data_IF_895145802625
#
_entry.id   IF_895145802625
#
_cell.length_a   1.000
_cell.length_b   1.000
_cell.length_c   1.000
_cell.angle_alpha   90.00
_cell.angle_beta   90.00
_cell.angle_gamma   90.00
#
_symmetry.space_group_name_H-M   'P 1'
#
loop_
_entity.id
_entity.type
_entity.pdbx_description
1 polymer ?
#
# COMPACT_ATOMS: atom_id res chain seq x y z
N UNK A 1 35.74 -23.13 73.02
CA UNK A 1 36.26 -24.05 71.90
C UNK A 1 35.70 -23.21 70.91
N UNK A 2 36.96 -21.94 70.40
CA UNK A 2 37.04 -20.98 69.06
C UNK A 2 37.07 -21.68 68.08
N UNK A 3 36.21 -21.90 67.04
CA UNK A 3 36.74 -22.29 65.75
C UNK A 3 37.05 -20.94 64.83
N UNK A 4 37.73 -20.67 63.85
CA UNK A 4 38.72 -19.61 63.63
C UNK A 4 37.83 -18.97 62.29
N UNK A 5 38.03 -17.79 62.61
CA UNK A 5 37.82 -16.58 61.55
C UNK A 5 38.61 -16.68 60.07
N UNK A 6 39.47 -18.26 60.08
CA UNK A 6 39.68 -18.30 58.56
C UNK A 6 39.04 -19.15 57.63
N UNK A 7 37.92 -19.85 58.46
CA UNK A 7 36.66 -20.35 57.05
C UNK A 7 36.17 -19.87 56.57
N UNK A 8 35.48 -18.15 57.12
CA UNK A 8 34.45 -17.63 56.30
C UNK A 8 35.23 -16.85 55.39
N UNK A 9 36.25 -16.81 54.93
CA UNK A 9 36.84 -16.15 53.97
C UNK A 9 37.57 -17.02 52.90
N UNK A 10 36.71 -18.05 52.19
CA UNK A 10 36.47 -19.36 51.33
C UNK A 10 35.90 -19.28 50.30
N UNK A 11 35.22 -18.20 50.50
CA UNK A 11 33.25 -18.45 49.26
C UNK A 11 33.45 -17.12 49.14
N UNK A 12 34.23 -16.15 48.96
CA UNK A 12 33.99 -15.10 47.53
C UNK A 12 34.29 -15.61 46.54
N UNK A 13 33.32 -16.30 45.94
CA UNK A 13 33.04 -16.71 44.85
C UNK A 13 33.45 -16.28 43.53
N UNK A 14 34.38 -16.06 43.13
CA UNK A 14 34.37 -15.16 41.60
C UNK A 14 33.48 -14.96 41.18
N UNK A 15 32.71 -14.02 41.34
CA UNK A 15 31.84 -13.69 39.51
C UNK A 15 32.81 -13.21 39.03
N UNK A 16 32.67 -14.53 38.13
CA UNK A 16 33.49 -14.19 36.38
C UNK A 16 32.42 -14.08 35.87
N UNK A 17 32.43 -12.43 35.79
CA UNK A 17 31.43 -11.66 34.71
C UNK A 17 31.11 -13.15 33.12
N UNK A 18 29.82 -13.27 32.87
CA UNK A 18 30.04 -14.37 32.00
C UNK A 18 30.74 -13.31 30.54
N UNK A 19 32.37 -13.62 30.11
CA UNK A 19 33.14 -13.08 29.44
C UNK A 19 32.27 -12.89 28.12
N UNK A 20 31.35 -12.21 28.03
CA UNK A 20 30.77 -11.90 26.48
C UNK A 20 31.87 -11.96 25.29
N UNK A 21 32.21 -12.69 24.91
CA UNK A 21 32.89 -12.48 23.97
C UNK A 21 32.66 -12.51 22.27
N UNK A 22 32.39 -11.57 22.57
CA UNK A 22 32.07 -10.49 21.25
C UNK A 22 32.72 -11.13 20.17
N UNK A 23 31.98 -12.16 19.53
CA UNK A 23 32.86 -12.58 18.00
C UNK A 23 32.71 -11.45 17.26
N UNK A 24 33.86 -10.87 16.21
CA UNK A 24 34.04 -9.99 15.38
C UNK A 24 33.37 -9.77 14.35
N UNK A 25 32.99 -11.29 13.98
CA UNK A 25 32.01 -11.37 12.77
C UNK A 25 30.59 -11.23 13.65
N UNK A 26 30.14 -11.39 14.40
CA UNK A 26 28.56 -11.06 14.75
C UNK A 26 28.75 -9.33 14.73
N UNK A 27 29.59 -8.77 15.42
CA UNK A 27 30.19 -7.33 14.77
C UNK A 27 29.76 -6.95 13.82
N UNK A 28 30.46 -7.52 12.92
CA UNK A 28 30.34 -6.81 11.49
C UNK A 28 28.94 -7.45 10.97
N UNK A 29 28.12 -8.11 11.01
CA UNK A 29 26.93 -8.96 10.09
C UNK A 29 26.37 -7.72 11.06
N UNK A 30 26.06 -7.15 12.11
CA UNK A 30 25.19 -6.72 12.82
C UNK A 30 25.34 -5.26 12.36
N UNK A 31 26.76 -4.49 12.16
CA UNK A 31 27.14 -3.11 11.84
C UNK A 31 26.71 -3.47 10.07
N UNK A 32 27.20 -3.99 9.01
CA UNK A 32 26.36 -4.53 8.09
C UNK A 32 24.37 -4.38 8.29
N UNK A 33 23.89 -4.95 9.14
CA UNK A 33 22.54 -4.71 9.07
C UNK A 33 22.36 -3.44 9.89
N UNK A 34 23.11 -3.57 10.61
CA UNK A 34 22.56 -1.87 11.16
C UNK A 34 22.78 -0.64 10.36
N UNK A 35 23.41 -0.57 9.09
CA UNK A 35 23.80 0.07 7.94
C UNK A 35 22.78 -0.30 6.87
N UNK A 36 21.72 -1.18 6.42
CA UNK A 36 21.08 -0.89 5.62
C UNK A 36 19.91 -0.13 6.53
N UNK A 37 19.59 1.13 5.86
CA UNK A 37 18.84 2.22 5.94
C UNK A 37 17.98 2.30 7.27
N UNK A 38 17.87 3.34 8.05
CA UNK A 38 17.43 3.85 9.04
C UNK A 38 15.85 3.93 9.15
N UNK A 39 15.20 3.32 7.99
CA UNK A 39 14.04 3.38 7.51
C UNK A 39 13.56 1.78 7.17
N UNK A 40 13.72 0.96 7.24
CA UNK A 40 14.04 -0.63 7.32
C UNK A 40 13.29 -1.20 8.36
N UNK A 41 11.76 -0.95 8.71
CA UNK A 41 11.00 -1.94 9.34
C UNK A 41 10.29 -3.13 9.00
N UNK A 42 10.87 -2.79 7.73
CA UNK A 42 9.73 -3.87 6.89
C UNK A 42 9.64 -5.35 7.05
N UNK A 43 10.85 -5.64 7.93
CA UNK A 43 10.55 -7.34 8.27
C UNK A 43 10.74 -7.52 10.45
N UNK A 44 10.64 -6.02 11.34
CA UNK A 44 10.44 -5.79 12.22
C UNK A 44 9.40 -4.88 13.17
N UNK A 45 8.92 -5.33 14.19
CA UNK A 45 7.95 -4.50 14.76
C UNK A 45 8.68 -3.16 14.99
N UNK A 46 8.05 -1.91 14.78
CA UNK A 46 8.28 -0.50 14.70
C UNK A 46 8.15 -0.39 16.31
N UNK A 47 9.33 0.19 16.48
CA UNK A 47 9.35 0.69 17.93
C UNK A 47 8.79 2.02 17.98
N UNK A 48 8.22 1.87 19.68
CA UNK A 48 7.58 3.85 19.97
C UNK A 48 8.13 4.53 19.61
N UNK A 49 9.16 4.84 19.70
CA UNK A 49 9.89 5.38 19.39
C UNK A 49 10.04 6.71 17.68
N UNK A 50 9.46 5.55 17.12
CA UNK A 50 9.54 5.97 15.24
C UNK A 50 7.99 6.32 15.26
N UNK A 51 7.18 6.22 16.11
CA UNK A 51 5.80 6.68 15.86
C UNK A 51 5.44 8.35 16.42
N UNK A 52 5.87 9.03 15.44
CA UNK A 52 6.02 10.64 16.38
C UNK A 52 5.53 11.49 14.75
N UNK A 53 4.21 10.90 14.38
CA UNK A 53 3.81 11.37 12.88
C UNK A 53 2.30 12.20 13.27
N UNK A 54 1.82 12.84 13.04
CA UNK A 54 0.80 13.02 13.36
C UNK A 54 -0.61 12.59 12.64
N UNK A 55 -1.58 12.36 12.79
CA UNK A 55 -2.95 11.65 12.01
C UNK A 55 -2.79 12.69 10.80
N UNK A 56 -3.15 14.08 11.12
CA UNK A 56 -3.24 14.39 9.61
C UNK A 56 -1.89 14.09 8.24
N UNK A 57 -0.28 13.85 8.70
CA UNK A 57 0.07 13.44 8.42
C UNK A 57 0.23 12.43 7.89
N UNK A 58 -0.19 11.37 8.29
CA UNK A 58 -0.08 9.74 8.15
C UNK A 58 -1.51 9.86 7.11
N UNK A 59 -2.55 10.56 7.32
CA UNK A 59 -3.71 10.32 6.36
C UNK A 59 -3.47 10.86 5.21
N UNK A 60 -2.79 11.90 5.34
CA UNK A 60 -2.22 12.61 3.84
C UNK A 60 -1.46 12.30 2.97
N UNK A 61 -0.33 11.23 3.62
CA UNK A 61 0.53 9.96 3.49
C UNK A 61 -0.11 8.80 2.46
N UNK A 62 -1.13 8.35 3.23
CA UNK A 62 -1.99 7.16 2.56
C UNK A 62 -2.62 8.37 1.46
N UNK A 63 -3.35 9.29 1.44
CA UNK A 63 -4.11 9.97 0.26
C UNK A 63 -3.08 9.49 -0.64
N UNK A 64 -1.46 9.79 -0.61
CA UNK A 64 -0.74 9.37 -2.06
C UNK A 64 -0.83 7.94 -2.52
N UNK A 65 -0.36 7.22 -1.03
CA UNK A 65 -0.46 5.52 -1.62
C UNK A 65 -1.85 5.18 -2.01
N UNK A 66 -2.80 6.12 -2.08
CA UNK A 66 -4.20 5.83 -2.73
C UNK A 66 -4.43 6.16 -4.10
N UNK A 67 -3.34 6.97 -4.65
CA UNK A 67 -3.23 8.01 -5.40
C UNK A 67 -3.03 6.74 -6.92
N UNK A 68 -3.94 5.82 -7.21
CA UNK A 68 -3.60 5.21 -8.21
C UNK A 68 -4.56 5.59 -9.37
N UNK A 69 -3.94 6.12 -10.56
CA UNK A 69 -4.80 6.10 -11.80
C UNK A 69 -5.19 4.88 -12.22
N UNK A 70 -4.97 3.41 -11.83
CA UNK A 70 -5.32 2.59 -12.10
C UNK A 70 -7.09 2.01 -11.98
N UNK A 71 -7.45 2.38 -10.57
CA UNK A 71 -8.18 2.42 -9.31
C UNK A 71 -9.03 3.14 -10.94
N UNK A 72 -9.02 5.30 -11.21
CA UNK A 72 -9.85 5.41 -12.06
C UNK A 72 -9.98 4.99 -13.30
N UNK A 73 -9.12 4.10 -13.82
CA UNK A 73 -9.48 3.34 -15.53
C UNK A 73 -10.31 2.49 -14.89
N UNK A 74 -10.17 1.54 -14.21
CA UNK A 74 -11.00 0.53 -13.40
C UNK A 74 -12.66 0.82 -13.06
N UNK A 75 -12.68 1.87 -12.28
CA UNK A 75 -14.17 2.50 -12.44
C UNK A 75 -14.81 2.91 -13.41
N UNK A 76 -13.64 3.88 -14.62
CA UNK A 76 -14.24 3.88 -15.47
C UNK A 76 -14.82 3.05 -16.10
N UNK A 77 -13.94 2.53 -16.80
CA UNK A 77 -13.86 0.53 -17.78
C UNK A 77 -15.12 0.08 -16.65
N UNK A 78 -15.67 0.03 -15.79
CA UNK A 78 -17.31 -0.41 -14.65
C UNK A 78 -17.91 0.79 -15.35
N UNK A 79 -18.27 2.00 -15.38
CA UNK A 79 -19.40 2.82 -15.65
C UNK A 79 -19.80 2.12 -16.88
N UNK A 80 -18.63 2.14 -18.40
CA UNK A 80 -18.33 1.89 -19.42
C UNK A 80 -18.91 0.51 -19.84
N UNK A 81 -18.70 -0.13 -18.96
CA UNK A 81 -19.37 -1.49 -19.44
C UNK A 81 -20.44 -1.82 -18.66
N UNK A 82 -20.82 -1.61 -17.76
CA UNK A 82 -22.21 -1.97 -16.78
C UNK A 82 -23.03 -0.55 -16.71
N UNK A 83 -22.79 0.77 -17.31
CA UNK A 83 -24.07 1.18 -16.89
C UNK A 83 -23.69 2.14 -15.98
N UNK A 84 -23.95 3.56 -15.65
CA UNK A 84 -23.61 4.41 -14.05
C UNK A 84 -24.36 3.41 -12.63
N UNK A 85 -25.94 3.10 -12.84
CA UNK A 85 -26.73 2.42 -12.10
C UNK A 85 -26.07 1.37 -11.34
N UNK A 86 -25.69 0.52 -12.28
CA UNK A 86 -24.75 -0.91 -11.52
C UNK A 86 -23.65 -0.38 -11.05
N UNK A 87 -22.62 0.47 -12.12
CA UNK A 87 -21.19 0.59 -11.16
C UNK A 87 -21.16 1.23 -10.18
N UNK A 88 -22.43 2.35 -9.59
CA UNK A 88 -22.59 2.84 -8.50
C UNK A 88 -22.59 2.44 -7.17
N UNK A 89 -23.41 1.53 -7.50
CA UNK A 89 -23.88 0.58 -6.29
C UNK A 89 -22.78 -0.65 -5.95
N UNK A 90 -21.92 -1.06 -7.17
CA UNK A 90 -21.00 -1.65 -7.19
C UNK A 90 -19.64 -1.37 -6.44
N UNK A 91 -19.57 -0.06 -6.75
CA UNK A 91 -18.39 0.80 -6.02
C UNK A 91 -18.62 0.89 -4.54
N UNK A 92 -20.17 1.73 -4.41
CA UNK A 92 -20.51 1.45 -3.29
C UNK A 92 -20.09 0.30 -2.01
N UNK A 93 -20.67 -0.40 -2.41
CA UNK A 93 -20.38 -2.28 -1.92
C UNK A 93 -19.24 -2.66 -1.59
N UNK A 94 -18.73 -2.67 -2.71
CA UNK A 94 -16.99 -2.98 -2.69
C UNK A 94 -16.42 -1.84 -1.53
N UNK A 95 -16.94 -0.89 -1.87
CA UNK A 95 -15.66 0.11 -0.90
C UNK A 95 -16.50 0.24 0.21
N UNK A 96 -17.56 -0.70 0.91
CA UNK A 96 -18.20 -0.79 2.12
C UNK A 96 -17.48 -2.23 2.34
N UNK A 97 -17.26 -3.26 1.85
CA UNK A 97 -16.44 -4.28 1.90
C UNK A 97 -14.74 -4.46 2.45
N UNK A 98 -14.60 -3.52 1.36
CA UNK A 98 -13.23 -3.22 2.01
C UNK A 98 -12.67 -2.38 3.10
N UNK A 99 -13.77 -1.24 3.01
CA UNK A 99 -13.23 -0.53 4.55
C UNK A 99 -14.00 -1.65 5.79
N UNK A 100 -14.97 -2.97 6.09
CA UNK A 100 -15.20 -3.40 6.59
C UNK A 100 -14.71 -4.52 6.95
N UNK A 101 -13.75 -4.62 6.04
CA UNK A 101 -12.64 -6.01 6.45
C UNK A 101 -11.14 -5.26 6.56
N UNK A 102 -10.96 -4.16 5.96
CA UNK A 102 -9.66 -3.00 6.12
C UNK A 102 -9.60 -2.46 7.98
N UNK A 103 -10.58 -2.44 8.21
CA UNK A 103 -10.56 -1.57 9.61
C UNK A 103 -10.35 -2.87 11.02
N UNK A 104 -11.19 -3.63 10.91
CA UNK A 104 -9.99 -4.58 12.00
C UNK A 104 -8.69 -4.71 12.09
N UNK A 105 -8.56 -5.33 10.60
CA UNK A 105 -6.53 -5.20 10.09
C UNK A 105 -5.86 -4.00 10.43
N UNK A 106 -6.49 -3.07 9.81
CA UNK A 106 -5.66 -2.02 10.25
C UNK A 106 -5.39 -1.38 11.73
N UNK A 107 -6.65 -1.85 12.43
CA UNK A 107 -6.62 -1.15 13.77
C UNK A 107 -5.61 -2.65 14.31
N UNK A 108 -5.56 -3.35 14.63
CA UNK A 108 -4.68 -4.43 14.84
C UNK A 108 -2.94 -4.49 14.48
N UNK A 109 -2.71 -4.16 13.16
CA UNK A 109 -1.74 -3.55 12.57
C UNK A 109 -1.23 -2.50 13.14
N UNK A 110 -1.91 -1.12 13.77
CA UNK A 110 -1.61 0.17 14.40
C UNK A 110 -1.09 -0.32 16.07
N UNK A 111 -1.87 -0.98 16.80
CA UNK A 111 -1.87 -1.19 17.95
C UNK A 111 -0.82 -1.42 18.19
N UNK A 112 -0.84 -3.13 17.64
CA UNK A 112 -0.04 -3.82 17.59
C UNK A 112 1.46 -3.55 17.36
N UNK A 113 1.68 -2.99 16.03
CA UNK A 113 2.82 -2.87 15.35
C UNK A 113 2.94 -4.07 14.77
N UNK A 114 2.25 -4.85 13.90
CA UNK A 114 2.69 -5.81 13.30
C UNK A 114 2.30 -5.99 11.69
N UNK A 115 3.34 -6.00 11.17
CA UNK A 115 3.27 -6.40 9.65
C UNK A 115 2.31 -7.36 9.27
N UNK A 116 1.91 -7.03 7.93
CA UNK A 116 0.86 -8.31 7.12
C UNK A 116 1.58 -9.71 7.34
N UNK A 117 2.57 -10.08 7.17
CA UNK A 117 3.43 -11.36 7.77
C UNK A 117 3.42 -11.47 8.97
N UNK A 118 3.14 -10.94 9.75
CA UNK A 118 3.20 -11.07 11.09
C UNK A 118 1.68 -11.38 11.59
N UNK A 119 0.76 -10.76 11.28
CA UNK A 119 -0.71 -11.01 10.90
C UNK A 119 -1.30 -12.27 10.31
N UNK A 120 -0.88 -13.01 9.22
CA UNK A 120 -1.09 -13.89 8.90
C UNK A 120 -0.34 -15.28 9.88
N UNK A 121 0.62 -14.91 10.03
CA UNK A 121 1.61 -15.80 11.15
C UNK A 121 0.58 -16.07 12.46
N UNK A 122 0.36 -15.08 12.85
CA UNK A 122 -0.66 -15.05 14.11
C UNK A 122 -1.93 -15.26 13.71
N UNK A 123 -2.90 -15.63 12.18
CA UNK A 123 -3.88 -15.91 11.98
C UNK A 123 -4.10 -17.34 11.75
N UNK A 124 -3.56 -18.77 12.50
CA UNK A 124 -2.94 -19.99 12.14
C UNK A 124 -2.45 -20.34 10.90
N UNK A 125 -2.03 -19.38 9.80
CA UNK A 125 -1.23 -19.63 8.66
C UNK A 125 -0.03 -20.00 8.66
N UNK A 126 0.66 -19.80 9.48
CA UNK A 126 2.46 -20.38 10.03
C UNK A 126 3.28 -19.75 9.09
N UNK A 127 4.48 -20.43 9.06
CA UNK A 127 5.39 -19.46 8.84
C UNK A 127 5.44 -19.94 6.80
N UNK A 128 5.04 -21.21 6.62
CA UNK A 128 4.33 -21.30 5.07
C UNK A 128 3.62 -19.88 4.59
N UNK A 129 2.07 -20.31 5.31
CA UNK A 129 1.18 -19.49 4.87
C UNK A 129 1.12 -18.31 4.46
N UNK A 130 2.53 -17.51 5.59
CA UNK A 130 2.51 -16.25 5.69
C UNK A 130 3.45 -16.36 4.13
N UNK A 131 4.52 -16.83 3.98
CA UNK A 131 5.14 -16.79 2.48
C UNK A 131 4.15 -16.48 1.86
N UNK A 132 3.41 -17.50 1.69
CA UNK A 132 2.55 -17.80 0.62
C UNK A 132 1.78 -16.63 0.29
N UNK A 133 0.94 -15.68 1.41
CA UNK A 133 0.63 -14.26 1.30
C UNK A 133 1.00 -13.13 0.60
N UNK A 134 2.76 -13.16 1.33
CA UNK A 134 3.56 -12.13 0.79
C UNK A 134 3.66 -12.25 -0.35
N UNK A 135 3.54 -13.36 -0.83
CA UNK A 135 3.91 -13.55 -2.65
C UNK A 135 2.85 -13.18 -3.03
N UNK A 136 1.60 -13.71 -2.56
CA UNK A 136 0.27 -13.14 -3.51
C UNK A 136 0.37 -11.41 -3.17
N UNK A 137 0.79 -10.59 -2.49
CA UNK A 137 0.42 -9.64 -2.26
C UNK A 137 1.62 -8.95 -3.16
N UNK A 138 2.69 -9.04 -3.41
CA UNK A 138 3.95 -8.80 -4.14
C UNK A 138 3.82 -8.95 -5.45
N UNK A 139 3.21 -10.27 -6.21
CA UNK A 139 2.23 -10.08 -7.85
C UNK A 139 1.54 -9.14 -7.54
N UNK A 140 0.63 -8.89 -6.86
CA UNK A 140 -0.66 -7.87 -6.90
C UNK A 140 0.65 -6.37 -7.34
N UNK A 141 1.42 -6.63 -6.46
CA UNK A 141 2.26 -4.55 -6.44
C UNK A 141 3.09 -4.85 -7.70
N UNK A 142 3.22 -5.87 -8.24
CA UNK A 142 3.71 -5.61 -9.42
C UNK A 142 2.69 -5.78 -11.02
N UNK A 143 1.39 -6.27 -10.68
CA UNK A 143 0.59 -6.07 -11.64
C UNK A 143 0.06 -4.63 -11.70
N UNK A 144 0.23 -4.03 -10.81
CA UNK A 144 -0.30 -2.46 -10.39
C UNK A 144 0.59 -1.50 -11.38
N UNK A 145 1.71 -2.25 -10.93
CA UNK A 145 3.26 -1.09 -11.01
C UNK A 145 2.85 -1.36 -12.58
N UNK A 146 3.20 -2.33 -13.57
CA UNK A 146 2.86 -2.53 -14.29
C UNK A 146 1.58 -1.50 -15.14
N UNK A 147 0.54 -1.78 -14.74
CA UNK A 147 -0.60 -1.32 -14.99
C UNK A 147 -0.49 0.31 -14.85
N UNK A 148 0.30 0.50 -13.68
CA UNK A 148 0.20 2.26 -13.89
C UNK A 148 1.37 2.50 -15.02
N UNK A 149 2.55 2.27 -15.37
CA UNK A 149 3.28 2.16 -15.98
C UNK A 149 2.73 1.89 -17.36
N UNK A 150 1.85 1.17 -17.57
CA UNK A 150 1.19 1.08 -19.32
C UNK A 150 0.16 2.35 -19.21
N UNK A 151 -0.63 3.14 -18.31
CA UNK A 151 -1.18 4.53 -18.65
C UNK A 151 -0.37 5.23 -18.41
N UNK A 152 0.84 5.23 -18.13
CA UNK A 152 2.10 6.44 -18.50
C UNK A 152 2.48 6.18 -19.26
N UNK A 153 2.66 5.36 -19.74
CA UNK A 153 2.76 4.85 -21.59
C UNK A 153 1.88 5.47 -22.53
N UNK A 154 0.72 5.56 -22.15
CA UNK A 154 -0.46 5.78 -23.06
C UNK A 154 -0.59 7.21 -22.78
N UNK A 155 -0.34 7.79 -21.81
CA UNK A 155 -0.11 9.25 -22.08
C UNK A 155 1.24 10.22 -22.86
N UNK A 156 2.44 9.06 -22.15
CA UNK A 156 3.35 10.10 -23.32
C UNK A 156 3.15 9.55 -24.61
N UNK A 157 2.43 8.56 -25.25
CA UNK A 157 2.13 8.45 -26.66
C UNK A 157 1.22 9.43 -26.80
N UNK A 158 0.13 9.54 -26.42
CA UNK A 158 -0.75 10.89 -26.71
C UNK A 158 0.14 12.15 -26.75
N UNK A 159 0.87 12.73 -25.86
CA UNK A 159 1.69 13.82 -25.86
C UNK A 159 2.53 14.45 -26.19
N UNK A 160 3.75 13.21 -26.33
CA UNK A 160 4.80 13.10 -27.23
C UNK A 160 5.11 12.22 -28.67
N UNK A 161 4.03 11.65 -28.40
CA UNK A 161 4.15 10.64 -29.84
C UNK A 161 5.24 9.03 -29.76
N UNK A 162 5.51 9.13 -28.66
CA UNK A 162 6.59 8.03 -28.01
C UNK A 162 5.68 6.91 -28.62
N UNK A 163 6.22 5.83 -29.31
CA UNK A 163 6.29 4.58 -29.14
C UNK A 163 6.05 3.72 -27.99
N UNK A 164 4.95 3.33 -27.87
CA UNK A 164 4.75 2.13 -26.39
C UNK A 164 5.38 1.62 -25.92
N UNK A 165 6.26 0.75 -26.51
CA UNK A 165 7.43 -0.03 -26.39
C UNK A 165 8.33 1.03 -25.78
N UNK A 166 8.61 2.06 -26.13
CA UNK A 166 9.45 2.78 -25.40
C UNK A 166 9.01 3.51 -23.91
N UNK A 167 7.64 4.02 -24.20
CA UNK A 167 6.46 4.31 -23.15
C UNK A 167 6.61 3.11 -21.87
N UNK A 168 6.36 1.97 -22.24
CA UNK A 168 6.56 1.48 -20.99
C UNK A 168 8.20 1.28 -20.38
N UNK A 169 8.69 0.94 -21.33
CA UNK A 169 10.54 1.03 -20.22
C UNK A 169 10.67 2.45 -19.87
N UNK A 170 10.07 3.44 -19.90
CA UNK A 170 10.62 4.38 -19.47
C UNK A 170 10.08 4.86 -18.65
N UNK A 171 8.31 4.49 -18.31
CA UNK A 171 7.89 4.34 -17.15
C UNK A 171 8.53 3.87 -16.08
N UNK A 172 8.91 2.36 -16.69
CA UNK A 172 9.31 1.46 -15.48
C UNK A 172 10.55 1.82 -15.16
N UNK A 173 11.54 2.59 -16.14
CA UNK A 173 12.55 2.82 -15.48
C UNK A 173 12.93 4.09 -14.54
N UNK A 174 12.12 4.89 -14.57
CA UNK A 174 12.28 6.52 -13.94
C UNK A 174 11.85 6.01 -12.66
N UNK A 175 11.27 4.67 -12.34
CA UNK A 175 10.68 4.79 -10.80
C UNK A 175 11.81 4.28 -9.82
N UNK A 176 12.95 3.55 -10.47
CA UNK A 176 14.23 2.69 -10.02
C UNK A 176 14.85 3.54 -9.22
N UNK A 177 15.19 5.06 -9.91
CA UNK A 177 16.12 5.84 -9.00
C UNK A 177 15.18 6.85 -8.36
N UNK A 178 13.99 6.67 -7.92
CA UNK A 178 13.25 7.13 -6.72
C UNK A 178 13.28 6.21 -5.79
N UNK A 179 12.73 4.72 -5.80
CA UNK A 179 12.73 3.89 -5.12
C UNK A 179 14.19 4.06 -4.42
N UNK A 180 15.09 4.25 -4.91
CA UNK A 180 16.20 3.83 -3.90
C UNK A 180 16.59 5.34 -2.93
N UNK A 181 16.32 5.97 -2.83
CA UNK A 181 16.23 6.98 -1.93
C UNK A 181 15.40 7.03 -1.30
N UNK A 182 14.44 6.09 -0.85
CA UNK A 182 13.64 5.48 0.25
C UNK A 182 12.34 6.55 0.57
N UNK A 183 11.83 6.43 1.05
CA UNK A 183 10.46 6.95 2.13
C UNK A 183 10.69 8.45 1.96
N UNK A 184 11.63 8.64 2.63
CA UNK A 184 11.89 10.31 2.95
C UNK A 184 11.97 11.54 1.77
N UNK A 185 12.42 10.78 0.34
CA UNK A 185 12.22 11.49 -1.00
C UNK A 185 11.16 11.76 -1.70
N UNK A 186 10.47 9.95 -1.30
CA UNK A 186 8.96 10.11 -2.26
C UNK A 186 8.17 11.02 -1.29
N UNK A 187 8.19 10.92 -0.49
CA UNK A 187 6.80 11.88 0.84
C UNK A 187 7.36 13.40 0.35
N UNK A 188 8.80 13.74 0.07
CA UNK A 188 9.00 15.44 -0.07
C UNK A 188 8.35 15.33 -1.47
N UNK A 189 8.79 15.02 -2.51
CA UNK A 189 8.12 14.75 -3.77
C UNK A 189 6.50 14.92 -3.59
N UNK A 190 5.83 13.62 -3.47
CA UNK A 190 4.48 13.76 -3.40
C UNK A 190 3.38 15.01 -2.77
N UNK A 191 4.42 15.85 -1.44
CA UNK A 191 3.74 17.35 -0.89
C UNK A 191 3.62 18.19 -1.62
N UNK A 192 4.54 17.81 -2.89
CA UNK A 192 4.38 18.91 -3.66
C UNK A 192 3.35 18.55 -4.68
N UNK A 193 3.53 17.65 -5.58
CA UNK A 193 3.02 16.88 -6.78
C UNK A 193 1.50 16.65 -6.50
N UNK A 194 1.14 16.01 -4.89
CA UNK A 194 -0.33 15.76 -4.36
C UNK A 194 -1.36 17.16 -4.83
N UNK A 195 -0.95 18.48 -4.28
CA UNK A 195 -1.52 19.51 -4.60
C UNK A 195 -1.99 20.18 -6.28
N UNK A 196 -1.16 20.01 -7.01
CA UNK A 196 -0.82 20.04 -8.60
C UNK A 196 -2.12 18.85 -8.92
N UNK A 197 -1.65 17.93 -8.87
CA UNK A 197 -2.65 16.40 -9.04
C UNK A 197 -3.88 16.32 -8.63
N UNK A 198 -3.74 17.26 -7.84
CA UNK A 198 -5.31 17.44 -6.95
C UNK A 198 -6.19 18.09 -8.06
N UNK A 199 -5.91 19.43 -8.45
CA UNK A 199 -5.84 20.82 -9.33
C UNK A 199 -6.53 19.81 -10.62
N UNK A 200 -5.22 19.00 -11.18
CA UNK A 200 -5.50 18.32 -12.61
C UNK A 200 -6.77 17.44 -12.75
N UNK A 201 -7.02 16.71 -11.46
CA UNK A 201 -7.68 15.63 -11.76
C UNK A 201 -9.55 15.94 -11.43
N UNK A 202 -9.30 17.15 -10.67
CA UNK A 202 -10.38 18.08 -10.75
C UNK A 202 -11.28 19.02 -12.13
N UNK A 203 -9.67 19.22 -13.01
CA UNK A 203 -9.89 20.16 -13.86
C UNK A 203 -10.88 20.24 -15.46
N UNK A 204 -10.49 18.51 -15.51
CA UNK A 204 -11.40 17.86 -16.45
C UNK A 204 -12.97 17.95 -15.80
N UNK A 205 -13.59 17.21 -15.07
CA UNK A 205 -14.71 16.94 -14.66
C UNK A 205 -15.47 18.75 -14.10
N UNK A 206 -14.80 19.71 -13.93
CA UNK A 206 -15.27 20.96 -13.91
C UNK A 206 -15.61 21.60 -15.13
N UNK A 207 -13.95 21.16 -16.07
CA UNK A 207 -14.45 22.09 -17.41
C UNK A 207 -16.17 21.35 -18.38
N UNK A 208 -15.90 20.35 -18.00
CA UNK A 208 -17.18 19.30 -18.44
C UNK A 208 -18.49 19.68 -18.08
N UNK A 209 -18.47 19.81 -16.73
CA UNK A 209 -19.85 20.67 -15.95
C UNK A 209 -19.87 22.03 -16.31
N UNK A 210 -18.94 22.91 -16.92
CA UNK A 210 -19.77 23.79 -17.35
C UNK A 210 -19.90 23.92 -18.61
N UNK A 211 -19.19 23.19 -19.76
CA UNK A 211 -19.50 23.11 -20.75
C UNK A 211 -21.10 22.49 -21.04
N UNK A 212 -21.46 21.30 -20.66
CA UNK A 212 -22.54 20.81 -20.79
C UNK A 212 -23.50 20.68 -18.72
N UNK A 213 -24.00 21.69 -18.33
CA UNK A 213 -24.47 21.74 -16.90
C UNK A 213 -25.66 20.15 -16.71
N UNK A 214 -26.04 19.64 -17.53
CA UNK A 214 -27.39 18.70 -17.52
C UNK A 214 -26.56 17.19 -18.01
N UNK A 215 -25.21 17.41 -17.96
CA UNK A 215 -24.41 15.70 -18.18
C UNK A 215 -24.95 15.33 -16.40
N UNK A 216 -25.14 15.92 -15.35
CA UNK A 216 -25.43 14.99 -14.30
C UNK A 216 -26.68 14.07 -14.75
N UNK A 217 -27.47 14.76 -14.78
CA UNK A 217 -29.17 14.07 -15.67
C UNK A 217 -28.44 12.95 -16.42
N UNK A 218 -27.70 13.01 -17.69
CA UNK A 218 -27.40 12.04 -18.42
C UNK A 218 -26.59 11.02 -17.99
N UNK A 219 -25.77 11.50 -17.22
CA UNK A 219 -25.12 10.71 -16.48
C UNK A 219 -25.56 9.68 -15.61
N UNK A 220 -26.49 9.75 -14.98
CA UNK A 220 -27.84 8.65 -14.45
C UNK A 220 -28.91 8.09 -14.68
N UNK A 221 -28.86 8.24 -16.08
CA UNK A 221 -29.40 8.01 -17.30
C UNK A 221 -28.30 6.46 -18.19
N UNK A 222 -26.97 7.40 -17.86
CA UNK A 222 -26.12 6.45 -18.67
C UNK A 222 -25.95 4.29 -18.64
N UNK A 223 -26.37 3.71 -19.45
CA UNK A 223 -26.44 2.67 -20.05
C UNK A 223 -25.16 1.77 -20.23
N UNK A 224 -23.85 2.56 -20.24
CA UNK A 224 -23.02 1.84 -20.63
C UNK A 224 -23.31 1.28 -22.05
N UNK A 225 -22.09 0.01 -22.51
CA UNK A 225 -22.40 -0.68 -23.58
C UNK A 225 -23.07 -1.92 -23.47
N UNK A 226 -23.66 -1.68 -22.78
CA UNK A 226 -24.71 -3.06 -22.59
C UNK A 226 -26.26 -2.94 -22.70
N UNK A 227 -26.73 -1.55 -22.67
CA UNK A 227 -27.72 -1.06 -23.76
C UNK A 227 -28.80 -0.65 -22.79
N UNK A 228 -28.78 -1.01 -20.69
CA UNK A 228 -29.79 -1.20 -19.82
C UNK A 228 -29.35 0.36 -19.43
N UNK A 229 -30.01 1.25 -20.14
CA UNK A 229 -30.12 2.42 -19.02
C UNK A 229 -31.12 2.50 -18.37
N UNK A 230 -30.20 3.13 -16.83
CA UNK A 230 -30.90 3.63 -16.19
C UNK A 230 -31.57 2.45 -15.50
N UNK A 231 -31.41 0.78 -15.85
CA UNK A 231 -32.21 0.05 -14.53
C UNK A 231 -31.00 -0.97 -13.99
N UNK A 232 -31.10 -1.17 -12.65
CA UNK A 232 -30.42 -1.78 -11.70
C UNK A 232 -30.56 -3.48 -12.37
N UNK A 233 -29.71 -4.27 -12.78
CA UNK A 233 -29.51 -5.52 -13.26
C UNK A 233 -28.44 -6.41 -12.08
N UNK A 234 -28.93 -7.26 -11.36
CA UNK A 234 -27.89 -8.12 -10.48
C UNK A 234 -27.42 -8.60 -11.23
N UNK A 235 -27.31 -9.21 -12.37
CA UNK A 235 -26.06 -9.86 -12.58
C UNK A 235 -24.83 -8.82 -13.17
N UNK A 236 -25.06 -7.76 -13.82
CA UNK A 236 -24.11 -6.54 -14.21
C UNK A 236 -23.49 -5.73 -12.63
N UNK A 237 -24.17 -5.88 -11.88
CA UNK A 237 -23.83 -5.48 -10.26
C UNK A 237 -22.86 -6.47 -9.88
N UNK A 238 -23.25 -7.66 -9.81
CA UNK A 238 -22.19 -8.88 -9.76
C UNK A 238 -21.30 -8.94 -10.61
N UNK A 239 -21.28 -8.55 -11.67
CA UNK A 239 -19.77 -8.76 -12.57
C UNK A 239 -18.99 -7.58 -11.96
N UNK A 240 -19.50 -5.93 -12.27
CA UNK A 240 -18.56 -4.86 -11.60
C UNK A 240 -18.39 -5.28 -9.87
N UNK A 241 -18.79 -5.63 -9.10
CA UNK A 241 -18.49 -6.39 -7.87
C UNK A 241 -17.42 -7.07 -7.85
N UNK A 242 -17.43 -8.20 -8.78
CA UNK A 242 -16.34 -8.73 -9.00
C UNK A 242 -14.69 -8.44 -9.49
N UNK A 243 -15.18 -7.89 -10.37
CA UNK A 243 -13.71 -6.93 -10.85
C UNK A 243 -13.39 -6.01 -9.84
N UNK A 244 -14.34 -5.07 -8.47
CA UNK A 244 -13.62 -4.33 -7.66
C UNK A 244 -13.49 -4.99 -6.88
N UNK A 245 -13.87 -6.26 -6.17
CA UNK A 245 -13.77 -6.97 -4.90
C UNK A 245 -12.00 -7.96 -5.14
N UNK A 246 -11.61 -8.13 -6.38
CA UNK A 246 -10.23 -8.28 -6.69
C UNK A 246 -8.85 -7.26 -6.27
N UNK A 247 -9.45 -5.89 -5.86
CA UNK A 247 -8.95 -5.10 -5.24
C UNK A 247 -8.29 -5.70 -3.76
N UNK A 248 -8.78 -6.66 -3.29
CA UNK A 248 -9.37 -6.44 -1.40
C UNK A 248 -7.39 -6.88 -1.49
N UNK A 249 -6.91 -7.85 -2.21
CA UNK A 249 -5.85 -8.17 -1.80
C UNK A 249 -4.70 -7.17 -1.33
N UNK A 250 -4.85 -5.60 -2.05
CA UNK A 250 -4.18 -4.30 -1.69
C UNK A 250 -3.93 -4.02 -0.58
N UNK A 251 -5.10 -3.98 0.11
CA UNK A 251 -5.13 -4.43 2.18
C UNK A 251 -3.59 -4.48 2.84
N UNK A 252 -3.32 -5.82 1.88
CA UNK A 252 -2.08 -6.50 2.50
C UNK A 252 -0.62 -5.53 2.50
N UNK A 253 -0.48 -4.80 1.32
CA UNK A 253 0.38 -3.91 0.92
C UNK A 253 0.18 -2.86 1.96
N UNK A 254 -0.90 -1.99 2.05
CA UNK A 254 -1.12 -0.81 2.56
C UNK A 254 -1.03 -1.30 4.54
N UNK A 255 -0.86 -2.31 4.22
CA UNK A 255 -0.37 -2.61 6.09
C UNK A 255 1.25 -2.80 6.59
N UNK A 256 1.26 -2.87 5.70
CA UNK A 256 3.55 -3.29 5.68
C UNK A 256 3.66 -1.54 5.53
#
# INVERSE_FOLDING_TARGET
MRLSTAELTANAAEQVEPTQRIVKIRRDYNTWVANESIEDYALRFTPRSFRKWSILRVSNTALGAISFLVLEAIGGTIAVNYGFINAFWAILAVGAIIFLTGLPISYYAAKYGLDMDLLTRGASFGYIGSTISSFIYASFTFILFALEAAIMAYALELYFHLPLYIGYLVSALVVIPLVTHGITLISRIQMITQPIWLILMFLPFLAILHHDPDIISKLSMFAGISGQAGEFNLHMFGAATAVGVALIPQIGEQVD
#
